data_IF_814880940624
#
_entry.id   IF_814880940624
#
_cell.length_a   1.000
_cell.length_b   1.000
_cell.length_c   1.000
_cell.angle_alpha   90.00
_cell.angle_beta   90.00
_cell.angle_gamma   90.00
#
_symmetry.space_group_name_H-M   'P 1'
#
loop_
_entity.id
_entity.type
_entity.pdbx_description
1 polymer ?
#
# COMPACT_ATOMS: atom_id res chain seq x y z
N UNK A 1 -17.29 27.81 -2.81
CA UNK A 1 -17.44 26.49 -3.57
C UNK A 1 -18.33 25.75 -2.92
N UNK A 2 -19.37 25.54 -3.08
CA UNK A 2 -20.73 24.43 -2.33
C UNK A 2 -19.40 22.93 -2.17
N UNK A 3 -19.65 22.87 -0.89
CA UNK A 3 -19.34 21.07 -0.30
C UNK A 3 -19.79 20.17 -0.64
N UNK A 4 -18.89 19.86 -1.72
CA UNK A 4 -19.23 18.12 -2.14
C UNK A 4 -18.75 17.45 -0.94
N UNK A 5 -19.40 16.14 -0.65
CA UNK A 5 -18.98 14.96 0.40
C UNK A 5 -17.22 15.00 0.31
N UNK A 6 -16.98 14.80 1.13
CA UNK A 6 -15.61 13.80 0.88
C UNK A 6 -15.68 12.41 -0.03
N UNK A 7 -16.46 12.03 -0.26
CA UNK A 7 -16.82 10.36 -1.00
C UNK A 7 -17.00 10.87 -2.40
N UNK A 8 -17.75 11.60 -2.67
CA UNK A 8 -18.29 12.25 -3.64
C UNK A 8 -17.11 12.79 -4.66
N UNK A 9 -16.02 13.42 -3.66
CA UNK A 9 -14.66 13.74 -4.46
C UNK A 9 -13.63 13.30 -4.61
N UNK A 10 -13.76 11.85 -3.41
CA UNK A 10 -12.70 10.77 -4.32
C UNK A 10 -13.05 10.27 -5.66
N UNK A 11 -14.84 9.63 -5.39
CA UNK A 11 -15.38 9.06 -6.86
C UNK A 11 -14.95 10.29 -7.99
N UNK A 12 -15.13 11.61 -7.85
CA UNK A 12 -14.92 12.18 -9.17
C UNK A 12 -13.33 11.89 -9.55
N UNK A 13 -12.29 12.35 -8.46
CA UNK A 13 -11.11 11.99 -8.66
C UNK A 13 -10.78 10.55 -9.41
N UNK A 14 -11.66 9.67 -8.60
CA UNK A 14 -10.99 8.49 -9.32
C UNK A 14 -11.39 7.64 -10.89
N UNK A 15 -12.81 8.54 -10.64
CA UNK A 15 -13.26 8.35 -12.48
C UNK A 15 -12.85 9.47 -13.57
N UNK A 16 -12.59 10.59 -12.80
CA UNK A 16 -11.67 11.54 -14.35
C UNK A 16 -10.07 11.44 -14.65
N UNK A 17 -9.84 11.10 -13.52
CA UNK A 17 -8.31 10.98 -13.96
C UNK A 17 -7.66 9.56 -14.11
N UNK A 18 -8.13 8.62 -13.12
CA UNK A 18 -7.70 7.68 -13.12
C UNK A 18 -8.67 6.05 -13.53
N UNK A 19 -9.56 6.82 -14.29
CA UNK A 19 -10.93 6.26 -15.40
C UNK A 19 -11.24 4.77 -15.14
N UNK A 20 -11.52 5.09 -13.51
CA UNK A 20 -12.30 3.72 -12.96
C UNK A 20 -13.63 3.90 -13.15
N UNK A 21 -14.62 2.78 -12.83
CA UNK A 21 -16.42 2.69 -13.24
C UNK A 21 -16.57 3.37 -11.82
N UNK A 22 -17.75 3.86 -12.39
CA UNK A 22 -18.42 4.71 -10.69
C UNK A 22 -18.47 3.39 -9.75
N UNK A 23 -18.56 2.55 -9.93
CA UNK A 23 -18.89 1.45 -8.95
C UNK A 23 -17.30 1.13 -8.20
N UNK A 24 -16.73 0.64 -9.27
CA UNK A 24 -15.32 0.39 -8.42
C UNK A 24 -14.55 2.17 -8.08
N UNK A 25 -15.26 3.08 -8.48
CA UNK A 25 -13.93 4.74 -7.65
C UNK A 25 -15.53 4.52 -6.65
N UNK A 26 -16.15 4.27 -6.30
CA UNK A 26 -16.97 3.89 -4.94
C UNK A 26 -16.23 3.12 -3.81
N UNK A 27 -16.42 1.77 -4.87
CA UNK A 27 -15.34 0.92 -3.20
C UNK A 27 -14.11 1.33 -2.84
N UNK A 28 -13.17 1.83 -3.96
CA UNK A 28 -12.15 2.29 -3.40
C UNK A 28 -11.90 3.71 -2.88
N UNK A 29 -12.91 4.67 -3.22
CA UNK A 29 -12.86 5.61 -1.90
C UNK A 29 -13.31 5.52 -0.72
N UNK A 30 -14.78 4.20 -0.37
CA UNK A 30 -14.86 4.04 1.07
C UNK A 30 -13.78 3.35 1.75
N UNK A 31 -12.90 2.06 0.90
CA UNK A 31 -11.31 1.64 1.41
C UNK A 31 -10.70 2.41 1.84
N UNK A 32 -10.49 3.28 0.70
CA UNK A 32 -9.49 5.06 1.20
C UNK A 32 -9.84 5.32 2.37
N UNK A 33 -10.82 5.56 3.01
CA UNK A 33 -11.35 6.56 3.90
C UNK A 33 -11.27 5.16 5.44
N UNK A 34 -11.02 4.27 5.30
CA UNK A 34 -11.19 3.40 6.67
C UNK A 34 -10.10 3.72 7.41
N UNK A 35 -8.62 4.49 7.02
CA UNK A 35 -7.76 4.64 7.80
C UNK A 35 -7.35 5.85 7.32
N UNK A 36 -7.80 7.45 8.51
CA UNK A 36 -7.67 8.47 8.38
C UNK A 36 -6.25 9.27 7.74
N UNK A 37 -5.16 8.61 8.20
CA UNK A 37 -3.61 8.34 7.73
C UNK A 37 -3.77 8.27 6.16
N UNK A 38 -4.45 7.29 5.96
CA UNK A 38 -4.39 6.79 4.54
C UNK A 38 -5.19 8.35 3.70
N UNK A 39 -6.01 7.85 3.99
CA UNK A 39 -7.39 8.80 3.30
C UNK A 39 -6.46 10.42 3.51
N UNK A 40 -5.78 11.00 4.11
CA UNK A 40 -5.13 12.38 4.45
C UNK A 40 -3.64 12.41 3.33
N UNK A 41 -3.03 11.16 3.54
CA UNK A 41 -2.15 11.01 2.38
C UNK A 41 -2.60 11.05 1.02
N UNK A 42 -3.45 10.29 0.75
CA UNK A 42 -3.84 10.19 -0.39
C UNK A 42 -4.43 11.53 -0.83
N UNK A 43 -5.18 12.45 -0.13
CA UNK A 43 -5.75 13.41 -0.64
C UNK A 43 -4.09 14.30 -0.65
N UNK A 44 -3.41 14.27 -0.31
CA UNK A 44 -2.13 15.13 -0.08
C UNK A 44 -1.66 14.70 -1.39
N UNK A 45 -1.46 13.54 -2.19
CA UNK A 45 -1.01 12.70 -3.19
C UNK A 45 -1.88 13.15 -4.47
N UNK A 46 -3.16 13.41 -4.47
CA UNK A 46 -3.92 13.90 -5.42
C UNK A 46 -4.19 15.93 -5.48
N UNK A 47 -3.28 15.91 -4.52
CA UNK A 47 -3.38 17.53 -4.25
C UNK A 47 -1.65 18.29 -5.07
N UNK A 48 -0.83 17.51 -4.22
CA UNK A 48 0.26 17.77 -4.41
C UNK A 48 1.33 16.75 -5.53
N UNK A 49 1.44 15.55 -5.60
CA UNK A 49 1.96 14.63 -6.06
C UNK A 49 3.18 13.89 -5.14
N UNK A 50 2.50 14.33 -3.29
CA UNK A 50 3.40 14.37 -2.36
C UNK A 50 2.68 12.31 -1.92
N UNK A 51 3.75 12.13 -1.88
CA UNK A 51 3.11 10.19 -1.43
C UNK A 51 3.63 10.32 0.65
N UNK A 52 3.14 10.05 0.93
CA UNK A 52 3.00 9.98 2.47
C UNK A 52 3.80 9.14 3.09
N UNK A 53 4.88 9.56 4.41
CA UNK A 53 5.47 8.56 4.82
C UNK A 53 4.54 7.45 6.03
N UNK A 54 3.56 7.52 6.25
CA UNK A 54 2.84 6.57 6.80
C UNK A 54 2.87 4.81 6.85
N UNK A 55 3.44 4.41 7.59
CA UNK A 55 3.26 3.13 7.58
C UNK A 55 2.41 1.83 7.92
N UNK A 56 2.12 1.13 7.30
CA UNK A 56 0.85 -0.17 8.05
C UNK A 56 1.82 -1.59 7.61
N UNK A 57 1.80 -1.72 9.36
CA UNK A 57 2.54 -2.95 9.32
C UNK A 57 4.15 -3.36 8.73
N UNK A 58 4.56 -1.99 8.66
CA UNK A 58 5.95 -1.89 8.43
C UNK A 58 5.61 -1.28 6.73
N UNK A 59 4.95 -1.63 5.53
CA UNK A 59 4.79 -1.10 4.52
C UNK A 59 4.45 0.61 4.86
N UNK A 60 4.95 1.27 3.30
CA UNK A 60 4.71 2.46 2.63
C UNK A 60 4.15 2.61 1.18
N UNK A 61 3.58 3.62 1.06
CA UNK A 61 3.34 3.81 -0.28
C UNK A 61 3.89 3.68 -1.12
N UNK A 62 5.73 4.37 -0.57
CA UNK A 62 6.49 4.14 -1.54
C UNK A 62 6.68 2.71 -1.31
N UNK A 63 7.18 1.84 -0.95
CA UNK A 63 7.41 0.45 -0.99
C UNK A 63 6.59 -0.31 -2.09
N UNK A 64 5.72 -0.22 -1.00
CA UNK A 64 4.52 -0.78 -1.84
C UNK A 64 4.54 -0.63 -3.66
N UNK A 65 5.13 0.65 -4.38
CA UNK A 65 5.24 1.08 -5.80
C UNK A 65 6.81 0.67 -5.95
N UNK A 66 7.59 1.25 -5.15
CA UNK A 66 8.88 0.30 -5.74
C UNK A 66 8.95 -1.10 -5.81
N UNK A 67 8.49 -2.07 -4.42
CA UNK A 67 8.52 -3.23 -3.95
C UNK A 67 7.54 -4.36 -4.61
N UNK A 68 6.80 -3.67 -5.22
CA UNK A 68 5.42 -4.80 -5.91
C UNK A 68 4.88 -4.10 -7.27
N UNK A 69 5.79 -3.47 -7.69
CA UNK A 69 5.24 -2.48 -8.88
C UNK A 69 3.89 -1.83 -9.01
N UNK A 70 3.29 -1.69 -7.64
CA UNK A 70 2.01 -1.23 -7.51
C UNK A 70 2.00 0.79 -8.08
N UNK A 71 0.63 1.23 -8.94
CA UNK A 71 0.88 2.19 -9.17
C UNK A 71 0.39 3.16 -7.99
N UNK A 72 0.26 4.55 -7.90
CA UNK A 72 0.32 5.28 -6.51
C UNK A 72 -1.27 4.68 -5.95
N UNK A 73 -2.29 4.68 -6.72
CA UNK A 73 -3.84 4.31 -6.40
C UNK A 73 -3.38 2.89 -6.04
N UNK A 74 -3.10 1.92 -6.78
CA UNK A 74 -3.16 0.40 -6.44
C UNK A 74 -2.51 0.42 -4.99
N UNK A 75 -1.24 1.21 -4.70
CA UNK A 75 -0.42 1.33 -3.22
C UNK A 75 -1.38 1.73 -2.52
N UNK A 76 -2.18 2.71 -2.50
CA UNK A 76 -2.99 3.53 -1.72
C UNK A 76 -4.08 2.69 -0.87
N UNK A 77 -4.54 1.80 -2.13
CA UNK A 77 -5.73 1.07 -1.73
C UNK A 77 -4.80 -0.76 -0.54
N UNK A 78 -4.34 -1.09 -1.19
CA UNK A 78 -3.71 -2.14 -0.53
C UNK A 78 -2.95 -1.60 0.65
N UNK A 79 -2.50 -0.32 0.83
CA UNK A 79 -1.91 0.33 2.25
C UNK A 79 -3.75 0.23 3.20
N UNK A 80 -4.46 0.75 2.61
CA UNK A 80 -6.15 0.57 2.92
C UNK A 80 -6.27 -0.70 3.79
N UNK A 81 -6.24 -1.95 2.32
CA UNK A 81 -6.17 -2.97 2.50
C UNK A 81 -5.32 -3.71 3.73
N UNK A 82 -4.04 -3.29 3.94
CA UNK A 82 -3.46 -4.02 5.18
C UNK A 82 -3.94 -3.52 6.83
N UNK A 83 -4.73 -1.99 6.39
CA UNK A 83 -5.15 -1.66 7.74
C UNK A 83 -6.25 -2.16 7.87
N UNK A 84 -7.34 -2.61 7.27
CA UNK A 84 -8.45 -3.06 7.73
C UNK A 84 -8.35 -4.64 8.02
N UNK A 85 -8.09 -5.26 6.68
CA UNK A 85 -7.73 -6.75 6.45
C UNK A 85 -6.06 -7.38 6.15
N UNK A 86 -5.70 -7.40 7.47
CA UNK A 86 -4.18 -7.63 7.39
C UNK A 86 -3.63 -8.81 6.66
N UNK A 87 -4.04 -9.71 6.58
CA UNK A 87 -3.90 -11.01 6.25
C UNK A 87 -4.50 -11.27 5.43
N UNK A 88 -5.46 -10.70 4.63
CA UNK A 88 -6.05 -10.55 3.20
C UNK A 88 -5.34 -9.76 2.28
N UNK A 89 -4.63 -8.26 2.76
CA UNK A 89 -3.72 -7.61 2.01
C UNK A 89 -2.04 -8.28 2.12
N UNK A 90 -1.81 -9.12 3.05
CA UNK A 90 -0.67 -9.55 3.00
C UNK A 90 -0.21 -10.91 2.21
N UNK A 91 -1.57 -11.71 1.60
CA UNK A 91 -2.08 -12.37 0.91
C UNK A 91 -1.93 -12.00 -0.50
N UNK A 92 -2.48 -11.04 -0.61
CA UNK A 92 -2.20 -10.31 -1.87
C UNK A 92 -1.27 -9.85 -2.44
N UNK A 93 -0.34 -9.18 -1.86
CA UNK A 93 0.81 -9.08 -1.60
C UNK A 93 1.83 -10.44 -2.16
N UNK A 94 1.74 -11.32 -1.30
CA UNK A 94 2.55 -12.63 -1.53
C UNK A 94 1.85 -13.14 -2.92
N UNK A 95 0.52 -13.02 -3.31
CA UNK A 95 -0.03 -13.37 -5.08
C UNK A 95 0.71 -12.14 -6.04
N UNK A 96 1.19 -11.19 -5.83
CA UNK A 96 1.91 -10.59 -6.59
C UNK A 96 3.02 -10.93 -6.54
N UNK A 97 3.81 -11.25 -5.55
CA UNK A 97 5.42 -11.56 -6.23
C UNK A 97 5.27 -13.30 -6.82
N UNK A 98 4.52 -14.20 -6.20
CA UNK A 98 4.55 -15.69 -6.68
C UNK A 98 3.72 -15.63 -8.44
N UNK A 99 2.65 -14.84 -8.34
CA UNK A 99 1.78 -14.63 -9.75
C UNK A 99 2.10 -14.05 -10.91
N UNK A 100 3.01 -12.52 -9.78
CA UNK A 100 2.41 -11.51 -10.63
C UNK A 100 1.50 -10.50 -10.93
N UNK A 101 1.04 -9.47 -11.51
CA UNK A 101 0.04 -9.02 -11.56
C UNK A 101 -0.43 -7.85 -12.55
N UNK A 102 -1.07 -8.27 -13.62
CA UNK A 102 -1.85 -7.15 -14.59
C UNK A 102 -1.63 -5.86 -13.71
N UNK A 103 -0.79 -5.01 -14.89
CA UNK A 103 -0.83 -3.41 -15.07
C UNK A 103 -2.11 -2.91 -16.18
N UNK A 104 -2.27 -1.85 -16.20
CA UNK A 104 -3.11 -1.37 -17.59
C UNK A 104 -1.84 -0.04 -17.71
N UNK A 105 -1.25 -0.28 -18.68
CA UNK A 105 -0.20 0.94 -19.45
C UNK A 105 -1.64 1.13 -20.22
N UNK A 106 -1.03 2.63 -20.22
CA UNK A 106 -1.91 3.66 -21.25
C UNK A 106 -0.97 4.23 -22.58
N UNK A 107 -1.25 3.80 -23.57
CA UNK A 107 0.13 3.51 -24.62
C UNK A 107 -0.43 5.34 -24.85
N UNK A 108 0.56 6.17 -25.77
CA UNK A 108 0.33 7.52 -26.20
C UNK A 108 -1.02 7.52 -26.59
N UNK A 109 -1.47 7.26 -28.15
CA UNK A 109 -2.98 7.22 -27.99
C UNK A 109 -4.31 6.65 -27.52
N UNK A 110 -4.02 6.39 -25.94
CA UNK A 110 -4.84 6.29 -24.90
C UNK A 110 -5.36 4.94 -24.82
N UNK A 111 -5.17 4.18 -25.38
CA UNK A 111 -5.31 2.26 -25.83
C UNK A 111 -4.89 1.56 -24.66
N UNK A 112 -5.37 0.56 -23.93
CA UNK A 112 -5.27 0.21 -22.53
C UNK A 112 -4.74 -0.84 -23.01
N UNK A 113 -3.21 -1.18 -22.77
CA UNK A 113 -2.99 -2.65 -23.15
C UNK A 113 -2.13 -3.29 -21.47
N UNK A 114 -2.97 -4.40 -21.40
CA UNK A 114 -2.38 -5.21 -19.94
C UNK A 114 -1.19 -5.73 -19.98
N UNK A 115 -0.36 -5.33 -19.55
CA UNK A 115 0.98 -5.93 -19.21
C UNK A 115 1.02 -6.67 -18.18
N UNK A 116 1.54 -7.72 -18.56
CA UNK A 116 1.86 -8.81 -16.54
C UNK A 116 2.81 -8.54 -16.17
N UNK A 117 2.84 -7.94 -15.06
CA UNK A 117 3.97 -7.67 -14.61
C UNK A 117 4.26 -8.46 -13.47
N UNK A 118 5.43 -9.28 -13.75
CA UNK A 118 6.42 -10.20 -12.72
C UNK A 118 7.17 -9.39 -12.13
N UNK A 119 6.90 -9.30 -10.62
CA UNK A 119 7.81 -8.04 -9.90
C UNK A 119 9.16 -9.32 -8.76
N UNK A 120 10.58 -9.12 -9.60
CA UNK A 120 11.12 -9.87 -8.53
C UNK A 120 10.91 -9.81 -7.15
N UNK A 121 11.06 -10.69 -6.25
CA UNK A 121 10.63 -10.23 -4.93
C UNK A 121 11.61 -9.36 -4.75
N UNK A 122 11.23 -8.25 -3.98
CA UNK A 122 11.47 -7.06 -3.11
C UNK A 122 12.56 -7.76 -1.83
N UNK A 123 13.78 -7.17 -2.80
CA UNK A 123 15.48 -7.21 -1.50
C UNK A 123 14.80 -6.46 -0.94
N UNK A 124 14.09 -6.56 -0.30
CA UNK A 124 14.38 -6.56 1.21
C UNK A 124 15.49 -7.59 1.56
N UNK A 125 16.66 -6.74 2.43
CA UNK A 125 17.72 -7.35 2.64
C UNK A 125 17.09 -8.63 3.21
N UNK A 126 16.89 -9.65 3.23
CA UNK A 126 16.07 -10.72 3.44
C UNK A 126 17.67 -11.82 4.35
N UNK A 127 18.12 -11.02 4.85
CA UNK A 127 19.44 -11.71 5.79
C UNK A 127 18.69 -12.08 6.98
N UNK A 128 16.83 -12.07 7.01
CA UNK A 128 15.87 -12.25 7.91
C UNK A 128 16.66 -11.85 9.38
N UNK A 129 17.52 -10.57 9.64
CA UNK A 129 17.72 -9.96 10.46
C UNK A 129 16.55 -8.69 10.63
N UNK A 130 15.94 -9.32 11.74
CA UNK A 130 15.43 -8.22 12.49
C UNK A 130 16.16 -8.17 13.59
N UNK A 131 17.03 -7.25 13.24
CA UNK A 131 17.77 -6.25 14.44
C UNK A 131 17.49 -5.67 15.44
N UNK A 132 17.64 -5.28 16.30
CA UNK A 132 17.62 -4.18 17.26
C UNK A 132 17.91 -2.98 17.19
N UNK A 133 16.48 -2.23 16.64
CA UNK A 133 17.79 -1.04 17.10
C UNK A 133 18.88 -0.23 17.95
N UNK A 134 18.80 -1.02 19.26
CA UNK A 134 19.62 -0.75 20.12
C UNK A 134 20.92 -1.27 20.07
N UNK A 135 20.97 -2.69 19.97
CA UNK A 135 22.29 -3.60 19.68
C UNK A 135 22.65 -4.45 18.69
N UNK A 136 22.02 -4.12 17.66
CA UNK A 136 21.70 -5.01 16.09
C UNK A 136 21.52 -6.60 16.38
N UNK A 137 21.18 -6.45 17.80
CA UNK A 137 21.20 -7.71 17.91
C UNK A 137 20.09 -8.60 17.12
N UNK A 138 19.70 -9.90 16.94
CA UNK A 138 18.40 -10.68 16.18
C UNK A 138 17.14 -10.18 17.46
N UNK A 139 16.02 -10.00 16.69
CA UNK A 139 14.97 -10.09 17.24
C UNK A 139 13.90 -11.32 16.96
N UNK A 140 13.73 -11.90 18.04
CA UNK A 140 12.27 -12.75 17.93
C UNK A 140 11.32 -12.44 17.77
N UNK A 141 10.43 -12.87 16.66
CA UNK A 141 9.35 -13.41 16.78
C UNK A 141 8.00 -13.31 17.84
N UNK A 142 6.90 -12.34 18.50
CA UNK A 142 6.00 -13.13 19.57
C UNK A 142 4.70 -13.13 19.20
N UNK A 143 4.81 -14.50 18.28
CA UNK A 143 3.17 -14.85 18.15
C UNK A 143 1.73 -13.79 18.84
N UNK A 144 1.99 -14.45 19.93
CA UNK A 144 1.07 -14.04 20.86
C UNK A 144 0.31 -12.25 21.07
N UNK A 145 2.18 -11.63 20.60
CA UNK A 145 1.90 -10.04 20.82
C UNK A 145 1.44 -9.67 19.41
N UNK A 146 2.24 -10.34 18.38
CA UNK A 146 2.29 -10.12 16.77
C UNK A 146 3.84 -8.88 17.26
N UNK A 147 4.71 -8.61 18.09
CA UNK A 147 5.82 -7.67 17.89
C UNK A 147 6.94 -8.38 18.06
N UNK A 148 7.91 -7.67 17.54
CA UNK A 148 9.34 -8.41 17.75
C UNK A 148 10.28 -8.14 19.17
N UNK A 149 10.81 -8.97 19.96
CA UNK A 149 11.45 -8.95 21.08
C UNK A 149 12.97 -9.07 21.04
N UNK A 150 13.85 -8.28 21.51
CA UNK A 150 15.03 -8.83 21.52
C UNK A 150 15.38 -8.76 22.98
N UNK A 151 16.23 -10.26 22.86
CA UNK A 151 16.34 -10.91 24.25
C UNK A 151 17.67 -10.35 25.20
N UNK A 152 18.45 -9.48 24.59
CA UNK A 152 19.85 -8.99 24.66
C UNK A 152 19.48 -7.72 25.76
N UNK A 153 18.48 -6.97 25.01
CA UNK A 153 18.00 -5.41 25.47
C UNK A 153 16.65 -5.67 26.18
N UNK A 154 16.16 -6.88 26.24
CA UNK A 154 14.68 -6.96 27.23
C UNK A 154 13.69 -6.39 26.52
N UNK A 155 13.31 -5.77 25.30
CA UNK A 155 12.48 -4.58 25.24
C UNK A 155 12.14 -5.18 23.49
N UNK A 156 10.72 -4.64 23.65
CA UNK A 156 9.99 -4.74 21.74
C UNK A 156 10.71 -3.69 20.94
N UNK A 157 10.72 -3.84 19.61
CA UNK A 157 11.09 -2.92 18.66
C UNK A 157 9.70 -2.85 18.20
#
# INVERSE_FOLDING_TARGET
MSGMNPLDYLIYELTSRYKFTRDHAQDAAERLMWDINIYNGFLSYLNKGQLTGYSVRGYTVESLISDYKLDPVGAFLMLAELSEYPERGEKYLKMILEEGHETVVVDEDGGKEIEFSFVEPPTWSDDGSHRCEKCGGELKWIEQYKRWYCYDCKQYS
#
